data_IF_922878549049
#
_entry.id   IF_922878549049
#
_cell.length_a   1.000
_cell.length_b   1.000
_cell.length_c   1.000
_cell.angle_alpha   90.00
_cell.angle_beta   90.00
_cell.angle_gamma   90.00
#
_symmetry.space_group_name_H-M   'P 1'
#
loop_
_entity.id
_entity.type
_entity.pdbx_description
1 polymer ?
#
# COMPACT_ATOMS: atom_id res chain seq x y z
N UNK A 1 -15.00 17.27 14.87
CA UNK A 1 -13.73 15.87 15.19
C UNK A 1 -12.45 16.65 14.28
N UNK A 2 -11.59 16.37 14.92
CA UNK A 2 -10.20 17.40 14.15
C UNK A 2 -9.26 15.97 13.96
N UNK A 3 -9.41 16.42 12.63
CA UNK A 3 -8.06 15.31 11.65
C UNK A 3 -6.76 15.79 11.51
N UNK A 4 -5.56 15.41 12.22
CA UNK A 4 -4.23 15.77 11.52
C UNK A 4 -3.80 15.00 10.61
N UNK A 5 -3.37 15.15 9.02
CA UNK A 5 -2.99 14.59 8.17
C UNK A 5 -1.39 14.43 7.81
N UNK A 6 -0.69 13.86 7.37
CA UNK A 6 0.86 14.29 7.20
C UNK A 6 0.98 12.53 5.53
N UNK A 7 1.47 13.51 4.64
CA UNK A 7 1.69 12.77 4.10
C UNK A 7 3.46 13.46 3.19
N UNK A 8 4.62 12.52 3.19
CA UNK A 8 5.90 13.18 2.85
C UNK A 8 5.80 13.72 1.38
N UNK A 9 5.19 13.02 0.41
CA UNK A 9 6.06 12.97 -0.79
C UNK A 9 4.44 13.08 -1.64
N UNK A 10 2.97 13.26 -1.17
CA UNK A 10 1.87 13.74 -1.94
C UNK A 10 1.60 15.28 -1.87
N UNK A 11 1.03 15.52 -2.88
CA UNK A 11 -0.19 16.84 -2.74
C UNK A 11 -1.00 16.43 -1.23
N UNK A 12 -1.46 17.02 -0.73
CA UNK A 12 -2.45 17.06 0.02
C UNK A 12 -3.64 17.67 0.04
N UNK A 13 -3.49 18.50 -1.02
CA UNK A 13 -5.20 18.91 -1.07
C UNK A 13 -6.16 18.01 -1.60
N UNK A 14 -6.07 17.65 -2.72
CA UNK A 14 -7.17 16.22 -3.00
C UNK A 14 -7.55 15.52 -2.03
N UNK A 15 -6.56 14.91 -1.14
CA UNK A 15 -6.93 14.17 0.28
C UNK A 15 -7.88 15.13 1.01
N UNK A 16 -7.40 16.49 1.16
CA UNK A 16 -8.04 17.15 1.89
C UNK A 16 -10.00 17.37 1.58
N UNK A 17 -9.51 17.44 -0.15
CA UNK A 17 -10.87 18.12 -0.52
C UNK A 17 -11.84 16.44 -0.79
N UNK A 18 -11.26 15.77 -0.92
CA UNK A 18 -11.87 14.21 -1.08
C UNK A 18 -12.86 14.15 0.63
N UNK A 19 -11.84 14.34 1.92
CA UNK A 19 -12.19 14.09 3.50
C UNK A 19 -13.19 14.78 3.76
N UNK A 20 -12.80 16.33 3.15
CA UNK A 20 -13.76 17.35 3.85
C UNK A 20 -15.20 17.11 2.91
N UNK A 21 -15.47 16.82 1.38
CA UNK A 21 -16.64 16.34 1.29
C UNK A 21 -17.32 15.02 1.59
N UNK A 22 -16.77 14.20 2.37
CA UNK A 22 -17.24 13.24 2.58
C UNK A 22 -17.45 13.43 4.38
N UNK A 23 -16.65 14.00 5.01
CA UNK A 23 -16.46 14.18 6.22
C UNK A 23 -16.90 15.86 6.95
N UNK A 24 -18.25 16.67 5.98
CA UNK A 24 -18.01 18.42 6.33
C UNK A 24 -18.06 18.46 7.72
N UNK A 25 -18.22 17.65 8.42
CA UNK A 25 -18.05 18.03 9.94
C UNK A 25 -16.53 17.98 11.00
N UNK A 26 -15.76 17.18 9.94
CA UNK A 26 -14.34 16.67 10.39
C UNK A 26 -13.52 18.39 10.16
N UNK A 27 -12.66 18.75 10.56
CA UNK A 27 -12.09 19.94 10.72
C UNK A 27 -10.59 18.83 10.47
N UNK A 28 -10.00 19.16 9.21
CA UNK A 28 -9.23 18.03 8.23
C UNK A 28 -8.10 19.72 8.36
N UNK A 29 -6.91 19.01 9.25
CA UNK A 29 -5.45 20.21 8.89
C UNK A 29 -4.37 19.38 8.32
N UNK A 30 -3.42 20.01 7.61
CA UNK A 30 -2.09 19.19 7.15
C UNK A 30 -1.03 19.57 8.78
N UNK A 31 -0.50 18.65 9.49
CA UNK A 31 0.15 18.13 10.13
C UNK A 31 1.55 19.09 10.05
N UNK A 32 2.24 19.94 10.66
CA UNK A 32 3.45 20.80 10.66
C UNK A 32 4.27 20.62 11.85
N UNK A 33 5.87 20.35 11.97
CA UNK A 33 6.80 20.30 12.79
C UNK A 33 6.07 21.49 13.83
N UNK A 34 6.18 21.07 14.87
CA UNK A 34 5.50 21.89 16.13
C UNK A 34 3.65 21.74 16.73
N UNK A 35 3.06 21.73 15.54
CA UNK A 35 1.60 21.34 16.01
C UNK A 35 1.43 20.12 16.71
N UNK A 36 1.10 20.74 17.86
CA UNK A 36 0.47 20.30 19.30
C UNK A 36 -0.73 20.05 19.39
N UNK A 37 -1.46 20.77 18.52
CA UNK A 37 -2.95 21.49 18.96
C UNK A 37 -3.70 19.68 19.05
N UNK A 38 -4.78 19.58 19.48
CA UNK A 38 -5.60 19.01 20.00
C UNK A 38 -6.22 17.78 18.58
N UNK A 39 -6.00 16.48 18.41
CA UNK A 39 -6.61 15.88 17.24
C UNK A 39 -7.03 14.84 17.82
N UNK A 40 -8.50 14.12 17.20
CA UNK A 40 -9.22 13.13 17.51
C UNK A 40 -8.52 11.82 16.54
N UNK A 41 -8.06 12.09 15.36
CA UNK A 41 -7.94 11.20 14.52
C UNK A 41 -6.79 11.43 13.93
N UNK A 42 -5.71 10.52 13.42
CA UNK A 42 -4.48 10.98 12.80
C UNK A 42 -4.59 9.93 11.24
N UNK A 43 -4.10 10.40 10.45
CA UNK A 43 -3.92 9.79 8.62
C UNK A 43 -2.49 9.86 8.65
N UNK A 44 -1.81 9.10 7.91
CA UNK A 44 -0.17 9.12 7.96
C UNK A 44 0.21 8.18 7.12
N UNK A 45 1.69 8.75 6.68
CA UNK A 45 2.41 7.80 6.00
C UNK A 45 3.67 8.46 6.89
N UNK A 46 4.87 6.96 6.98
CA UNK A 46 5.55 7.15 7.82
C UNK A 46 5.72 8.92 8.66
N UNK A 47 4.87 8.84 9.43
CA UNK A 47 5.11 10.12 10.20
C UNK A 47 5.98 10.28 11.15
N UNK A 48 6.99 11.37 10.96
CA UNK A 48 8.05 11.72 12.00
C UNK A 48 7.13 11.75 13.45
N UNK A 49 8.81 11.39 14.67
CA UNK A 49 8.54 11.15 15.38
C UNK A 49 7.62 11.92 16.62
N UNK A 50 7.52 13.25 16.13
CA UNK A 50 6.74 14.38 16.80
C UNK A 50 5.36 14.11 16.75
N UNK A 51 5.07 14.05 15.40
CA UNK A 51 3.79 14.25 15.03
C UNK A 51 2.91 13.07 16.12
N UNK A 52 3.12 11.73 16.77
CA UNK A 52 2.26 11.20 16.99
C UNK A 52 2.85 11.30 18.65
N UNK A 53 4.08 10.94 18.71
CA UNK A 53 3.88 10.90 20.48
C UNK A 53 4.21 12.00 21.34
N UNK A 54 3.69 11.46 22.29
CA UNK A 54 2.86 12.45 23.07
C UNK A 54 1.88 12.92 23.50
N UNK A 55 1.16 12.51 22.29
CA UNK A 55 -0.26 13.12 21.43
C UNK A 55 -1.35 12.34 22.78
N UNK A 56 -2.31 13.35 23.39
CA UNK A 56 -3.43 12.88 23.96
C UNK A 56 -4.98 12.75 23.50
N UNK A 57 -5.08 12.18 23.46
CA UNK A 57 -7.05 12.13 23.16
C UNK A 57 -7.33 11.37 21.94
N UNK A 58 -5.78 11.25 21.14
CA UNK A 58 -6.34 10.41 19.77
C UNK A 58 -7.05 8.97 20.03
N UNK A 59 -8.12 9.27 19.10
CA UNK A 59 -8.85 7.56 19.59
C UNK A 59 -8.17 6.88 18.04
N UNK A 60 -7.61 7.03 17.34
CA UNK A 60 -7.51 6.11 15.99
C UNK A 60 -5.77 6.75 15.27
N UNK A 61 -5.20 5.93 14.62
CA UNK A 61 -4.17 6.34 13.38
C UNK A 61 -4.61 5.38 12.03
N UNK A 62 -4.65 6.25 11.14
CA UNK A 62 -4.66 5.78 9.97
C UNK A 62 -3.89 5.46 8.90
N UNK A 63 -3.43 4.66 8.49
CA UNK A 63 -2.38 4.45 7.79
C UNK A 63 -2.58 4.19 6.45
N UNK A 64 -1.58 5.41 5.68
CA UNK A 64 -2.39 5.33 4.25
C UNK A 64 -1.89 4.40 2.93
N UNK A 65 -1.53 3.40 3.46
CA UNK A 65 -1.12 2.38 2.52
C UNK A 65 -1.48 0.71 3.35
N UNK A 66 -1.11 -0.05 2.98
CA UNK A 66 -1.55 -1.48 2.93
C UNK A 66 -0.42 -2.07 4.21
N UNK A 67 0.78 -1.71 4.11
CA UNK A 67 2.32 -2.11 4.79
C UNK A 67 1.79 -1.08 6.28
N UNK A 68 2.40 -1.45 7.48
CA UNK A 68 2.22 -0.80 8.50
C UNK A 68 3.34 -0.94 9.29
N UNK A 69 4.48 -1.97 8.42
CA UNK A 69 5.80 -2.18 8.78
C UNK A 69 6.71 -0.95 9.80
N UNK A 70 6.91 0.15 8.85
CA UNK A 70 7.72 1.30 9.21
C UNK A 70 6.95 2.31 10.32
N UNK A 71 5.53 2.47 10.67
CA UNK A 71 4.66 2.63 11.87
C UNK A 71 5.41 1.94 12.91
N UNK A 72 5.22 0.43 12.99
CA UNK A 72 5.26 -0.70 13.69
C UNK A 72 7.33 -0.36 14.01
N UNK A 73 7.79 -0.42 12.99
CA UNK A 73 9.51 -0.85 13.30
C UNK A 73 10.08 0.60 14.17
N UNK A 74 8.88 1.90 13.89
CA UNK A 74 9.56 3.05 14.37
C UNK A 74 8.82 3.65 16.22
N UNK A 75 8.10 2.63 16.41
CA UNK A 75 7.05 2.25 17.70
C UNK A 75 8.15 1.24 18.84
N UNK A 76 8.69 0.23 18.01
CA UNK A 76 9.29 -0.70 18.16
C UNK A 76 10.80 -0.20 18.84
N UNK A 77 11.13 0.86 17.89
CA UNK A 77 12.68 1.54 18.10
C UNK A 77 12.48 2.77 19.35
N UNK A 78 10.92 3.40 19.37
CA UNK A 78 11.05 4.57 20.24
C UNK A 78 9.47 4.10 20.68
N UNK A 79 9.64 3.66 21.79
CA UNK A 79 8.21 3.01 22.90
C UNK A 79 7.71 4.31 23.61
N UNK A 80 6.30 4.42 23.08
CA UNK A 80 5.49 5.35 23.22
C UNK A 80 5.23 6.66 21.77
N UNK A 81 5.85 6.39 20.99
CA UNK A 81 5.53 6.49 19.41
C UNK A 81 4.14 6.73 19.15
N UNK A 82 3.77 5.15 19.24
CA UNK A 82 2.08 5.04 18.91
C UNK A 82 1.34 5.56 20.79
N UNK A 83 0.71 6.06 20.66
CA UNK A 83 0.42 6.58 22.39
C UNK A 83 -0.71 5.26 22.93
N UNK A 84 -0.38 4.64 23.92
CA UNK A 84 -1.10 3.22 24.68
C UNK A 84 -2.40 3.32 24.78
N UNK A 85 -2.92 2.24 23.89
CA UNK A 85 -4.62 2.34 23.59
C UNK A 85 -4.94 2.55 22.23
N UNK A 86 -4.32 3.50 21.67
CA UNK A 86 -5.08 3.93 20.13
C UNK A 86 -4.21 2.72 18.88
N UNK A 87 -5.42 2.42 18.63
CA UNK A 87 -5.76 1.61 17.97
C UNK A 87 -4.65 2.28 16.27
N UNK A 88 -3.92 1.63 15.81
CA UNK A 88 -3.63 1.60 14.65
C UNK A 88 -4.10 0.23 13.61
N UNK A 89 -5.16 1.32 12.37
CA UNK A 89 -5.93 0.79 11.11
C UNK A 89 -5.09 1.15 9.97
N UNK A 90 -4.64 0.03 9.27
CA UNK A 90 -4.53 -0.09 7.79
C UNK A 90 -5.42 0.00 7.20
N UNK A 91 -5.12 0.57 5.81
CA UNK A 91 -6.05 0.71 4.58
C UNK A 91 -6.27 -1.09 4.22
N UNK A 92 -7.22 -1.53 4.26
CA UNK A 92 -7.29 -2.76 3.82
C UNK A 92 -7.97 -2.40 2.16
N UNK A 93 -7.66 -2.73 0.78
CA UNK A 93 -8.05 -2.57 -0.16
C UNK A 93 -9.02 -1.40 -0.59
N UNK A 94 -8.69 -0.39 -0.98
CA UNK A 94 -8.75 1.10 -1.66
C UNK A 94 -8.42 1.00 -3.03
N UNK A 95 -8.80 -0.31 -3.75
CA UNK A 95 -8.44 -0.44 -5.15
C UNK A 95 -7.33 -1.09 -5.67
N UNK A 96 -6.51 -1.52 -4.40
CA UNK A 96 -5.23 -1.66 -4.84
C UNK A 96 -5.18 -3.19 -5.35
N UNK A 97 -5.82 -3.82 -4.92
CA UNK A 97 -6.02 -5.66 -4.97
C UNK A 97 -5.97 -5.62 -6.59
N UNK A 98 -7.21 -4.81 -7.21
CA UNK A 98 -7.09 -4.93 -8.86
C UNK A 98 -5.93 -4.44 -9.32
N UNK A 99 -5.15 -3.71 -9.26
CA UNK A 99 -3.85 -3.23 -9.45
C UNK A 99 -2.77 -4.11 -9.26
N UNK A 100 -2.64 -4.90 -8.40
CA UNK A 100 -1.97 -6.32 -7.90
C UNK A 100 -2.29 -7.34 -8.87
N UNK A 101 -3.54 -7.64 -8.93
CA UNK A 101 -3.81 -8.36 -10.02
C UNK A 101 -3.69 -8.29 -11.49
N UNK A 102 -3.42 -7.08 -11.81
CA UNK A 102 -3.10 -6.71 -13.53
C UNK A 102 -1.85 -6.78 -13.42
N UNK A 103 -1.02 -6.67 -12.32
CA UNK A 103 0.40 -6.78 -12.37
C UNK A 103 1.17 -7.91 -12.36
N UNK A 104 0.23 -8.77 -11.40
CA UNK A 104 1.20 -10.14 -11.28
C UNK A 104 0.32 -10.78 -12.43
N UNK A 105 -0.48 -10.86 -13.04
CA UNK A 105 -0.80 -11.23 -14.50
C UNK A 105 -0.02 -10.28 -15.63
N UNK A 106 0.48 -9.49 -15.84
CA UNK A 106 1.18 -8.98 -16.94
C UNK A 106 2.47 -9.51 -16.73
N UNK A 107 3.57 -10.05 -15.43
CA UNK A 107 4.09 -10.28 -14.96
C UNK A 107 4.44 -12.17 -15.51
N UNK A 108 3.62 -12.28 -14.98
CA UNK A 108 3.03 -13.66 -15.06
C UNK A 108 3.23 -14.35 -16.92
N UNK A 109 2.42 -13.43 -17.71
CA UNK A 109 2.21 -13.17 -19.18
C UNK A 109 3.79 -13.09 -19.74
N UNK A 110 4.42 -12.40 -19.22
CA UNK A 110 5.66 -12.02 -19.71
C UNK A 110 6.46 -13.18 -19.78
N UNK A 111 6.56 -13.72 -18.73
CA UNK A 111 7.38 -15.03 -18.80
C UNK A 111 7.05 -16.25 -19.23
N UNK A 112 5.85 -16.98 -19.12
CA UNK A 112 4.88 -18.16 -19.50
C UNK A 112 5.23 -17.46 -21.22
N UNK A 113 5.30 -16.49 -21.63
CA UNK A 113 5.13 -16.50 -23.06
C UNK A 113 6.41 -15.92 -23.33
N UNK A 114 7.59 -16.21 -22.81
CA UNK A 114 9.29 -15.91 -22.71
C UNK A 114 8.96 -14.39 -23.69
N UNK A 115 8.49 -13.44 -23.34
CA UNK A 115 8.63 -11.85 -23.83
C UNK A 115 10.05 -11.71 -23.71
N UNK A 116 10.39 -12.14 -22.06
CA UNK A 116 11.60 -11.32 -21.77
C UNK A 116 12.82 -12.04 -22.71
N UNK A 117 13.02 -13.25 -23.53
CA UNK A 117 13.86 -13.55 -23.74
C UNK A 117 13.87 -12.98 -25.81
N UNK A 118 12.22 -13.01 -25.90
CA UNK A 118 12.33 -12.29 -27.22
C UNK A 118 12.53 -10.61 -27.26
N UNK A 119 12.71 -10.65 -26.22
CA UNK A 119 12.91 -8.99 -26.39
C UNK A 119 14.39 -8.86 -26.54
N UNK A 120 15.24 -9.75 -25.37
CA UNK A 120 16.82 -9.64 -25.90
C UNK A 120 16.67 -10.38 -27.20
N UNK A 121 16.34 -11.20 -27.70
CA UNK A 121 16.82 -11.54 -29.15
C UNK A 121 16.51 -10.50 -30.09
N UNK A 122 15.70 -9.71 -30.13
CA UNK A 122 15.13 -8.80 -30.62
C UNK A 122 16.30 -7.57 -30.93
N UNK A 123 16.65 -7.49 -29.10
CA UNK A 123 18.02 -6.30 -29.07
C UNK A 123 19.35 -7.32 -30.19
N UNK A 124 19.33 -8.08 -30.20
CA UNK A 124 20.39 -8.76 -30.79
C UNK A 124 20.15 -8.97 -32.37
N UNK A 125 18.95 -8.45 -33.10
CA UNK A 125 18.68 -8.49 -34.09
C UNK A 125 18.14 -10.03 -34.51
N UNK A 126 18.23 -11.16 -33.84
CA UNK A 126 18.19 -12.59 -33.99
C UNK A 126 16.50 -13.33 -34.55
N UNK A 127 16.37 -13.38 -35.48
CA UNK A 127 14.70 -14.12 -35.34
C UNK A 127 14.93 -15.26 -34.88
N UNK A 128 14.44 -16.40 -34.10
CA UNK A 128 14.33 -17.73 -33.30
C UNK A 128 13.11 -17.93 -32.64
N UNK A 129 12.91 -18.93 -33.15
CA UNK A 129 11.26 -19.16 -32.61
C UNK A 129 11.80 -20.33 -31.30
N UNK A 130 11.50 -20.04 -30.15
CA UNK A 130 11.34 -20.28 -29.24
C UNK A 130 10.64 -21.38 -28.69
N UNK A 131 10.64 -22.39 -27.71
CA UNK A 131 9.93 -23.47 -27.71
C UNK A 131 8.79 -22.98 -26.43
N UNK A 132 7.39 -23.38 -26.97
CA UNK A 132 6.58 -22.70 -25.88
C UNK A 132 7.01 -23.76 -24.49
N UNK A 133 6.01 -22.98 -23.42
CA UNK A 133 6.53 -23.54 -22.01
C UNK A 133 5.07 -23.91 -21.88
N UNK A 134 4.69 -25.53 -21.41
CA UNK A 134 3.55 -25.93 -20.92
C UNK A 134 3.13 -25.48 -19.83
N UNK A 135 2.08 -25.40 -19.91
CA UNK A 135 1.38 -24.76 -18.65
C UNK A 135 1.68 -25.87 -17.26
N UNK A 136 1.47 -27.11 -17.55
CA UNK A 136 1.81 -27.89 -16.57
C UNK A 136 3.12 -27.78 -15.80
N UNK A 137 3.50 -27.46 -16.54
CA UNK A 137 5.53 -27.48 -15.94
C UNK A 137 6.08 -25.93 -15.30
N UNK A 138 4.69 -24.88 -15.74
CA UNK A 138 5.26 -23.23 -15.34
C UNK A 138 4.18 -23.20 -13.93
N UNK A 139 5.36 -23.41 -12.49
CA UNK A 139 4.95 -22.89 -11.59
C UNK A 139 5.12 -21.73 -11.18
N UNK A 140 4.08 -20.73 -10.57
CA UNK A 140 4.95 -19.25 -10.07
C UNK A 140 4.48 -19.64 -8.22
N UNK A 141 5.74 -18.64 -7.44
CA UNK A 141 5.70 -19.11 -6.26
C UNK A 141 4.82 -17.87 -5.76
N UNK A 142 3.79 -17.95 -4.83
CA UNK A 142 3.10 -17.34 -4.34
C UNK A 142 3.09 -17.14 -2.48
N UNK A 143 4.32 -15.98 -2.32
CA UNK A 143 4.70 -16.05 -0.33
C UNK A 143 3.39 -14.76 0.18
N UNK A 144 3.31 -15.17 1.58
CA UNK A 144 2.12 -14.55 1.98
C UNK A 144 0.35 -15.59 1.55
N UNK A 145 0.02 -14.82 2.76
CA UNK A 145 -1.90 -15.14 2.91
C UNK A 145 -2.68 -14.43 3.41
N UNK A 146 -2.55 -13.04 2.83
CA UNK A 146 -3.11 -12.09 2.80
C UNK A 146 -4.33 -11.49 1.76
N UNK A 147 -4.65 -10.23 2.26
CA UNK A 147 -6.32 -9.61 1.20
C UNK A 147 -5.92 -9.90 0.26
N UNK A 148 -4.40 -9.21 -0.15
CA UNK A 148 -4.14 -9.18 -2.11
C UNK A 148 -3.90 -10.57 -2.24
N UNK A 149 -3.13 -11.20 -1.72
CA UNK A 149 -3.32 -12.99 -2.18
C UNK A 149 -4.80 -13.40 -2.21
N UNK A 150 -5.92 -13.19 -1.64
CA UNK A 150 -6.92 -13.77 -1.76
C UNK A 150 -7.88 -13.18 -3.22
N UNK A 151 -7.09 -12.05 -3.31
CA UNK A 151 -8.00 -11.60 -4.90
C UNK A 151 -7.15 -11.92 -5.84
N UNK A 152 -5.83 -12.00 -5.91
CA UNK A 152 -5.10 -12.85 -6.94
C UNK A 152 -5.50 -13.88 -7.57
N UNK A 153 -5.86 -14.84 -5.89
CA UNK A 153 -6.28 -16.13 -6.42
C UNK A 153 -7.71 -16.34 -6.49
N UNK A 154 -8.41 -15.55 -6.65
CA UNK A 154 -9.77 -15.47 -7.79
C UNK A 154 -10.02 -15.30 -9.12
N UNK A 155 -8.93 -14.49 -9.39
CA UNK A 155 -8.86 -14.00 -10.80
C UNK A 155 -7.85 -14.93 -11.84
N UNK A 156 -6.78 -15.44 -11.23
CA UNK A 156 -5.94 -16.36 -11.69
C UNK A 156 -6.20 -17.81 -11.94
N UNK A 157 -7.06 -17.92 -10.79
CA UNK A 157 -7.65 -20.08 -10.69
C UNK A 157 -8.08 -20.06 -11.81
N UNK A 158 -8.69 -19.19 -12.22
CA UNK A 158 -9.90 -19.68 -13.47
C UNK A 158 -9.09 -19.68 -14.70
N UNK A 159 -7.99 -19.16 -14.65
CA UNK A 159 -6.95 -19.36 -15.82
C UNK A 159 -5.79 -20.10 -16.72
N UNK A 160 -6.14 -21.35 -16.08
CA UNK A 160 -5.11 -22.36 -16.54
C UNK A 160 -3.48 -22.75 -15.59
N UNK A 161 -3.94 -22.46 -14.42
CA UNK A 161 -3.15 -22.87 -13.78
C UNK A 161 -3.41 -23.26 -12.16
#
# INVERSE_FOLDING_TARGET
>A
MDIIFYHPFYDTAPWLAGIGSRLPQANIRVWQPGDNQHADYAIVWRPPYEMLAGRQGLKAILALGAGVDAIVEQDRANPGFIPAGVPLIRLQDAGMALQMEEYVFAAVLRYFRRMDEYQHLQQQGRWQLLEPHAYADFYYWRDGAGHFRASCSHSIGPLWF
#
